data_IF_659816946620
#
_entry.id   IF_659816946620
#
_cell.length_a   1.000
_cell.length_b   1.000
_cell.length_c   1.000
_cell.angle_alpha   90.00
_cell.angle_beta   90.00
_cell.angle_gamma   90.00
#
_symmetry.space_group_name_H-M   'P 1'
#
loop_
_entity.id
_entity.type
_entity.pdbx_description
1 polymer ?
#
# COMPACT_ATOMS: atom_id res chain seq x y z
N UNK A 1 -19.85 -4.22 13.91
CA UNK A 1 -18.57 -4.28 12.95
C UNK A 1 -17.69 -3.57 14.01
N UNK A 2 -16.99 -4.55 14.25
CA UNK A 2 -15.34 -4.85 14.62
C UNK A 2 -14.13 -4.39 13.75
N UNK A 3 -13.50 -3.60 14.05
CA UNK A 3 -12.76 -3.27 12.67
C UNK A 3 -11.42 -3.57 13.74
N UNK A 4 -10.68 -4.74 12.84
CA UNK A 4 -9.15 -4.88 13.03
C UNK A 4 -8.24 -4.45 11.96
N UNK A 5 -7.24 -3.44 12.14
CA UNK A 5 -5.86 -3.22 11.75
C UNK A 5 -5.52 -4.69 11.05
N UNK A 6 -5.40 -5.08 10.00
CA UNK A 6 -4.96 -6.36 9.40
C UNK A 6 -3.16 -6.32 9.62
N UNK A 7 -2.97 -7.05 10.54
CA UNK A 7 -1.94 -7.47 11.22
C UNK A 7 -1.37 -8.27 9.73
N UNK A 8 -0.41 -7.08 8.88
CA UNK A 8 0.20 -8.18 7.66
C UNK A 8 1.92 -8.43 8.39
N UNK A 9 2.07 -7.67 9.76
CA UNK A 9 3.33 -8.16 10.25
C UNK A 9 3.49 -9.80 10.84
N UNK A 10 4.15 -10.76 10.49
CA UNK A 10 4.62 -11.89 10.69
C UNK A 10 6.07 -12.21 11.18
N UNK A 11 6.56 -10.74 11.69
CA UNK A 11 8.17 -10.64 11.77
C UNK A 11 8.99 -10.63 11.00
N UNK A 12 10.33 -11.17 10.62
CA UNK A 12 11.24 -11.18 9.72
C UNK A 12 10.75 -12.40 8.90
N UNK A 13 10.31 -11.99 7.70
CA UNK A 13 10.09 -13.38 6.97
C UNK A 13 10.35 -13.12 5.63
N UNK A 14 11.38 -12.13 5.43
CA UNK A 14 12.45 -11.82 4.25
C UNK A 14 13.38 -10.44 4.64
N UNK A 15 13.46 -9.79 2.89
CA UNK A 15 14.16 -8.78 3.48
C UNK A 15 13.36 -7.62 4.02
N UNK A 16 14.10 -6.69 4.76
CA UNK A 16 13.48 -5.37 5.34
C UNK A 16 14.56 -4.27 4.38
N UNK A 17 13.74 -3.45 4.10
CA UNK A 17 14.61 -2.37 3.32
C UNK A 17 14.48 -0.82 4.14
N UNK A 18 16.10 -0.35 3.91
CA UNK A 18 15.96 1.20 4.94
C UNK A 18 14.74 1.51 4.65
N UNK A 19 14.23 2.36 5.67
CA UNK A 19 13.63 3.62 5.65
C UNK A 19 13.77 5.01 4.62
N UNK A 20 14.29 5.17 3.64
CA UNK A 20 14.94 5.67 2.59
C UNK A 20 13.77 6.69 2.19
N UNK A 21 12.28 6.83 2.01
CA UNK A 21 11.31 7.87 2.88
C UNK A 21 11.50 8.68 3.66
N UNK A 22 11.91 8.36 5.28
CA UNK A 22 12.20 8.97 5.88
C UNK A 22 11.01 10.17 6.16
N UNK A 23 9.68 10.00 5.97
CA UNK A 23 8.93 11.41 5.84
C UNK A 23 9.11 12.28 5.36
N UNK A 24 9.61 12.16 4.23
CA UNK A 24 9.67 13.15 3.07
C UNK A 24 8.74 12.93 2.07
N UNK A 25 7.23 12.83 2.68
CA UNK A 25 6.01 12.96 1.84
C UNK A 25 6.17 13.52 0.63
N UNK A 26 6.94 14.77 0.53
CA UNK A 26 6.95 16.13 -0.85
C UNK A 26 7.21 15.47 -1.87
N UNK A 27 6.54 15.13 -2.76
CA UNK A 27 6.85 15.22 -4.44
C UNK A 27 6.72 16.20 -4.96
N UNK A 28 7.55 16.15 -6.09
CA UNK A 28 7.15 17.63 -6.62
C UNK A 28 6.74 17.27 -8.31
N UNK A 29 7.09 15.97 -8.41
CA UNK A 29 6.23 15.58 -10.15
C UNK A 29 5.83 14.35 -9.80
N UNK A 30 4.77 13.36 -10.83
CA UNK A 30 4.43 12.55 -10.41
C UNK A 30 5.32 11.30 -10.27
N UNK A 31 5.18 9.87 -10.07
CA UNK A 31 5.99 8.98 -10.17
C UNK A 31 7.22 8.83 -9.38
N UNK A 32 7.47 9.80 -8.40
CA UNK A 32 8.67 10.09 -7.69
C UNK A 32 8.66 9.43 -6.68
N UNK A 33 7.56 9.39 -5.71
CA UNK A 33 7.15 8.88 -4.64
C UNK A 33 5.87 7.99 -4.38
N UNK A 34 5.65 6.55 -4.72
CA UNK A 34 4.51 5.87 -4.29
C UNK A 34 4.57 5.55 -2.95
N UNK A 35 3.62 5.25 -2.26
CA UNK A 35 3.17 4.30 -1.50
C UNK A 35 1.99 3.17 -1.03
N UNK A 36 2.14 2.14 -0.70
CA UNK A 36 1.50 1.14 -0.47
C UNK A 36 0.86 0.43 1.08
N UNK A 37 -0.17 0.41 1.08
CA UNK A 37 -0.51 -0.83 2.35
C UNK A 37 -1.78 -1.52 2.34
N UNK A 38 -1.76 -2.21 2.74
CA UNK A 38 -3.35 -3.49 2.79
C UNK A 38 -3.96 -3.25 3.97
N UNK A 39 -5.53 -2.63 3.81
CA UNK A 39 -6.57 -2.79 4.84
C UNK A 39 -7.92 -3.70 4.20
N UNK A 40 -7.93 -4.05 6.20
CA UNK A 40 -9.00 -5.04 6.01
C UNK A 40 -10.56 -4.06 6.12
N UNK A 41 -11.48 -4.39 5.88
CA UNK A 41 -12.63 -4.12 5.92
C UNK A 41 -13.33 -5.23 5.66
N UNK A 42 -14.43 -5.35 6.36
CA UNK A 42 -15.46 -6.42 7.04
C UNK A 42 -16.84 -6.26 6.48
N UNK A 43 -17.49 -6.58 6.20
CA UNK A 43 -19.36 -6.12 5.02
C UNK A 43 -20.60 -7.22 5.52
N UNK A 44 -21.55 -6.97 5.21
CA UNK A 44 -22.38 -8.31 4.44
C UNK A 44 -22.34 -9.31 3.85
N UNK A 45 -21.17 -9.06 2.88
CA UNK A 45 -20.36 -9.96 1.87
C UNK A 45 -19.20 -10.95 2.61
N UNK A 46 -18.93 -10.29 3.54
CA UNK A 46 -17.85 -11.26 4.38
C UNK A 46 -16.67 -9.85 4.79
N UNK A 47 -15.64 -10.37 4.36
CA UNK A 47 -14.02 -9.91 4.55
C UNK A 47 -13.72 -9.35 3.22
N UNK A 48 -13.06 -8.33 3.11
CA UNK A 48 -12.47 -7.99 2.29
C UNK A 48 -10.95 -7.41 2.29
N UNK A 49 -9.72 -7.34 1.38
CA UNK A 49 -8.73 -6.72 1.61
C UNK A 49 -8.81 -5.80 0.00
N UNK A 50 -7.92 -4.56 0.64
CA UNK A 50 -7.50 -3.61 -0.63
C UNK A 50 -6.47 -3.32 -0.37
N UNK A 51 -5.85 -3.50 -1.71
CA UNK A 51 -4.51 -2.97 -1.78
C UNK A 51 -4.40 -1.86 -2.83
N UNK A 52 -3.77 -0.92 -2.52
CA UNK A 52 -4.06 0.41 -3.50
C UNK A 52 -2.35 0.79 -3.69
N UNK A 53 -2.05 1.37 -4.51
CA UNK A 53 -0.76 2.54 -4.75
C UNK A 53 -1.57 3.72 -4.93
N UNK A 54 -0.61 4.88 -4.19
CA UNK A 54 -0.88 6.32 -4.23
C UNK A 54 0.16 6.58 -4.62
N UNK A 55 0.03 7.52 -5.69
CA UNK A 55 1.30 8.47 -5.86
C UNK A 55 0.91 9.78 -4.82
N UNK A 56 2.38 10.03 -4.20
CA UNK A 56 2.48 11.17 -3.31
C UNK A 56 2.19 12.24 -4.02
N UNK A 57 1.87 12.78 -4.69
CA UNK A 57 2.34 13.86 -5.61
C UNK A 57 1.04 14.93 -5.36
N UNK A 58 -0.31 13.67 -6.04
CA UNK A 58 -1.32 14.71 -6.22
C UNK A 58 -2.63 13.54 -5.06
N UNK A 59 -2.51 12.37 -4.67
CA UNK A 59 -2.83 11.73 -4.31
C UNK A 59 -3.24 10.44 -5.21
N UNK A 60 -3.54 10.46 -6.59
CA UNK A 60 -4.08 9.78 -7.37
C UNK A 60 -3.72 8.43 -6.81
N UNK A 61 -5.01 7.57 -6.85
CA UNK A 61 -4.73 5.77 -6.91
C UNK A 61 -4.03 5.14 -8.45
N UNK A 62 -2.85 5.19 -8.48
CA UNK A 62 -1.90 4.71 -9.71
C UNK A 62 -2.70 3.37 -9.83
N UNK A 63 -2.87 2.26 -9.03
CA UNK A 63 -3.43 0.79 -8.95
C UNK A 63 -3.63 0.33 -7.86
N UNK A 64 -5.48 -0.22 -7.90
CA UNK A 64 -5.25 -1.15 -6.48
C UNK A 64 -5.88 -2.26 -6.93
N UNK A 65 -6.01 -3.50 -6.12
CA UNK A 65 -6.53 -4.76 -6.58
C UNK A 65 -7.46 -5.48 -4.79
N UNK A 66 -8.35 -5.87 -5.33
CA UNK A 66 -9.15 -6.51 -4.36
C UNK A 66 -9.50 -7.68 -3.79
N UNK A 67 -9.56 -8.14 -2.77
CA UNK A 67 -9.47 -10.12 -2.49
C UNK A 67 -10.07 -10.47 -1.42
N UNK A 68 -10.69 -11.17 -1.18
CA UNK A 68 -11.28 -11.68 -0.03
C UNK A 68 -10.37 -12.78 0.75
N UNK A 69 -8.90 -12.39 0.85
CA UNK A 69 -8.34 -13.01 1.37
C UNK A 69 -6.77 -12.30 1.32
N UNK A 70 -6.30 -11.59 2.21
CA UNK A 70 -4.92 -11.35 1.88
C UNK A 70 -3.73 -12.42 1.44
N UNK A 71 -3.61 -11.95 0.39
CA UNK A 71 -2.18 -13.05 -0.18
C UNK A 71 -1.67 -12.90 -1.26
N UNK A 72 -0.07 -13.14 -1.79
CA UNK A 72 0.59 -12.62 -2.58
C UNK A 72 0.05 -12.29 -3.97
N UNK A 73 -1.16 -13.13 -4.37
CA UNK A 73 -1.14 -12.99 -5.64
C UNK A 73 -2.20 -11.45 -5.63
N UNK A 74 -3.32 -10.89 -4.65
CA UNK A 74 -3.37 -9.15 -5.27
C UNK A 74 -2.18 -8.92 -5.17
N UNK A 75 -1.44 -8.74 -4.57
CA UNK A 75 0.02 -7.69 -4.94
C UNK A 75 0.77 -7.61 -5.70
N UNK A 76 0.85 -8.93 -6.87
CA UNK A 76 1.12 -9.64 -7.63
C UNK A 76 0.43 -8.96 -8.79
N UNK A 77 -0.85 -8.45 -9.05
CA UNK A 77 -2.20 -7.98 -9.99
C UNK A 77 -1.55 -6.37 -9.61
N UNK A 78 -1.91 -5.83 -8.46
CA UNK A 78 -1.90 -4.69 -8.21
C UNK A 78 -0.40 -4.02 -9.04
N UNK A 79 0.72 -4.43 -8.41
CA UNK A 79 2.14 -4.18 -9.31
C UNK A 79 1.75 -4.33 -10.83
N UNK A 80 1.32 -5.37 -11.50
CA UNK A 80 1.02 -5.24 -12.61
C UNK A 80 0.49 -4.31 -13.12
N UNK A 81 -0.87 -4.09 -13.02
CA UNK A 81 -1.25 -2.86 -13.31
C UNK A 81 -0.79 -1.24 -12.88
N UNK A 82 -0.04 -1.39 -12.02
CA UNK A 82 0.66 -0.56 -12.27
C UNK A 82 1.77 0.15 -12.96
N UNK A 83 2.71 -1.41 -13.17
CA UNK A 83 3.76 -1.19 -14.39
C UNK A 83 3.61 -1.27 -15.67
N UNK A 84 1.86 -1.34 -15.72
CA UNK A 84 1.24 -1.33 -17.34
C UNK A 84 0.77 0.13 -17.77
N UNK A 85 0.59 0.55 -17.13
CA UNK A 85 0.09 2.17 -16.92
C UNK A 85 1.30 3.38 -17.28
N UNK A 86 2.38 3.10 -16.63
CA UNK A 86 3.67 3.49 -16.89
C UNK A 86 4.90 3.10 -17.11
N UNK A 87 5.49 3.47 -17.89
CA UNK A 87 6.56 3.42 -19.00
C UNK A 87 7.81 3.25 -18.25
N UNK A 88 7.95 4.88 -17.62
CA UNK A 88 9.52 4.57 -16.65
C UNK A 88 9.19 4.43 -15.20
N UNK A 89 9.94 4.11 -14.66
CA UNK A 89 9.89 4.41 -13.21
C UNK A 89 11.38 4.16 -12.32
N UNK A 90 12.38 4.11 -13.07
CA UNK A 90 13.83 4.33 -12.75
C UNK A 90 13.77 5.42 -11.88
N UNK A 91 14.19 5.19 -10.24
CA UNK A 91 14.68 6.31 -9.27
C UNK A 91 13.20 6.07 -8.34
N UNK A 92 12.28 6.12 -8.92
CA UNK A 92 10.63 5.77 -7.81
C UNK A 92 10.89 5.17 -6.29
N UNK A 93 10.66 6.12 -5.42
CA UNK A 93 10.29 5.32 -4.15
C UNK A 93 9.48 4.83 -4.11
N UNK A 94 9.63 3.65 -3.57
CA UNK A 94 8.31 2.68 -3.73
C UNK A 94 8.07 2.34 -1.80
N UNK A 95 7.38 3.02 -1.22
CA UNK A 95 7.58 3.06 0.30
C UNK A 95 6.03 2.29 0.94
N UNK A 96 6.14 0.75 2.01
CA UNK A 96 5.72 0.34 2.15
C UNK A 96 5.35 0.07 4.09
N UNK A 97 5.00 -0.12 4.71
CA UNK A 97 4.93 -1.02 6.16
C UNK A 97 5.74 -1.92 5.71
N UNK A 98 6.39 -2.94 7.06
CA UNK A 98 7.32 -4.41 6.73
C UNK A 98 6.25 -4.82 6.68
N UNK A 99 4.91 -5.35 6.21
CA UNK A 99 3.87 -6.39 6.01
C UNK A 99 4.52 -7.57 5.21
N UNK A 100 3.89 -8.73 5.68
CA UNK A 100 5.26 -9.75 5.35
C UNK A 100 4.67 -9.99 3.65
N UNK A 101 4.38 -9.80 3.16
CA UNK A 101 4.11 -9.58 1.10
C UNK A 101 5.33 -8.49 0.95
N UNK A 102 5.19 -7.47 1.73
CA UNK A 102 6.44 -6.80 0.81
C UNK A 102 8.03 -7.12 1.14
N UNK A 103 8.31 -7.90 2.25
CA UNK A 103 9.45 -8.64 2.76
C UNK A 103 9.79 -9.56 1.55
N UNK A 104 9.15 -10.28 1.11
CA UNK A 104 9.28 -11.78 -0.23
C UNK A 104 10.01 -10.80 -1.27
N UNK A 105 10.89 -11.80 -1.77
CA UNK A 105 11.92 -11.77 -2.67
C UNK A 105 11.45 -11.06 -3.77
N UNK A 106 10.37 -11.93 -4.13
CA UNK A 106 9.81 -11.98 -5.21
C UNK A 106 9.18 -10.53 -5.73
N UNK A 107 8.48 -9.74 -4.53
CA UNK A 107 8.21 -8.30 -4.44
C UNK A 107 9.16 -7.51 -4.39
N UNK A 108 10.46 -7.62 -3.89
CA UNK A 108 11.88 -6.78 -4.25
C UNK A 108 12.33 -6.93 -5.37
N UNK A 109 12.47 -8.02 -6.49
CA UNK A 109 12.63 -8.25 -7.39
C UNK A 109 12.67 -7.21 -8.61
N UNK A 110 10.56 -7.53 -8.16
CA UNK A 110 9.66 -6.83 -9.41
C UNK A 110 10.23 -5.29 -9.25
N UNK A 111 10.57 -4.62 -8.09
CA UNK A 111 10.82 -3.37 -7.76
C UNK A 111 11.94 -3.23 -8.29
N UNK A 112 13.59 -4.24 -8.48
CA UNK A 112 14.70 -4.13 -8.86
C UNK A 112 14.36 -3.94 -10.40
N UNK A 113 13.43 -4.53 -10.82
CA UNK A 113 13.88 -4.78 -12.51
C UNK A 113 13.10 -3.90 -13.11
N UNK A 114 12.59 -2.70 -12.41
CA UNK A 114 12.24 -1.49 -13.00
C UNK A 114 12.64 -0.40 -12.25
N UNK A 115 13.89 -0.58 -11.98
CA UNK A 115 14.99 0.36 -11.07
C UNK A 115 14.09 1.27 -10.01
N UNK A 116 13.21 0.48 -9.55
CA UNK A 116 12.38 1.58 -8.50
C UNK A 116 13.07 0.88 -6.79
N UNK A 117 13.21 1.91 -6.12
CA UNK A 117 13.46 1.96 -4.91
C UNK A 117 12.89 1.44 -3.63
N UNK A 118 13.04 0.60 -3.73
CA UNK A 118 12.44 -0.35 -1.86
C UNK A 118 12.25 0.68 -1.03
N UNK A 119 11.57 1.41 -0.03
CA UNK A 119 11.31 1.84 0.95
C UNK A 119 10.73 1.39 2.16
N UNK A 120 10.80 0.78 3.25
CA UNK A 120 9.87 0.57 4.38
C UNK A 120 10.35 1.07 5.71
N UNK A 121 8.78 1.42 6.32
CA UNK A 121 8.54 2.44 7.52
C UNK A 121 9.49 1.11 8.70
N UNK A 122 9.56 2.59 9.87
CA UNK A 122 10.18 1.88 10.95
C UNK A 122 8.48 0.89 11.73
N UNK A 123 9.07 -0.05 12.03
CA UNK A 123 8.17 -1.21 13.10
C UNK A 123 7.27 -0.07 14.09
N UNK A 124 5.98 -0.23 13.95
CA UNK A 124 5.50 0.67 15.08
C UNK A 124 5.49 1.96 14.55
N UNK A 125 5.93 2.29 13.94
CA UNK A 125 5.77 4.08 13.55
C UNK A 125 4.50 4.70 12.31
N UNK A 126 3.29 5.00 12.47
CA UNK A 126 2.42 5.40 12.01
C UNK A 126 2.70 6.37 11.47
N UNK A 127 3.79 7.54 11.97
CA UNK A 127 3.61 8.44 11.24
C UNK A 127 4.68 8.46 9.78
N UNK A 128 5.67 7.46 9.83
CA UNK A 128 6.06 7.16 8.46
C UNK A 128 4.91 6.26 7.13
N UNK A 129 4.30 6.47 7.66
CA UNK A 129 2.81 5.45 6.67
C UNK A 129 1.42 6.68 6.47
N UNK A 130 1.82 7.84 6.89
CA UNK A 130 0.82 9.12 7.35
C UNK A 130 -0.09 8.99 6.43
N UNK A 131 0.38 9.14 5.13
CA UNK A 131 -0.48 9.41 3.77
C UNK A 131 -1.48 8.23 3.44
N UNK A 132 -1.26 7.11 3.27
CA UNK A 132 -2.11 5.63 3.02
C UNK A 132 -2.59 5.51 4.09
N UNK A 133 -2.53 5.49 5.92
CA UNK A 133 -3.58 5.72 6.55
C UNK A 133 -4.27 6.77 6.56
N UNK A 134 -4.07 8.03 6.10
CA UNK A 134 -4.92 9.17 5.90
C UNK A 134 -6.19 8.38 4.75
N UNK A 135 -5.29 7.84 3.33
CA UNK A 135 -6.43 7.80 2.52
C UNK A 135 -7.34 6.77 2.96
N UNK A 136 -7.05 5.22 3.74
CA UNK A 136 -8.05 4.69 4.21
C UNK A 136 -8.78 5.38 5.27
N UNK A 137 -8.42 5.99 6.26
CA UNK A 137 -9.44 7.40 7.51
C UNK A 137 -10.17 7.58 6.24
N UNK A 138 -10.24 8.38 4.96
CA UNK A 138 -11.15 8.84 4.06
C UNK A 138 -12.17 8.00 3.44
N UNK A 139 -11.29 6.80 2.98
CA UNK A 139 -11.77 5.78 2.18
C UNK A 139 -13.08 5.23 3.03
N UNK A 140 -12.97 5.13 4.08
CA UNK A 140 -13.98 4.42 5.36
C UNK A 140 -14.69 5.20 5.82
N UNK A 141 -14.40 6.43 5.84
CA UNK A 141 -15.28 7.40 6.26
C UNK A 141 -16.85 7.36 5.18
N UNK A 142 -16.23 7.75 3.89
CA UNK A 142 -17.40 7.90 2.62
C UNK A 142 -17.79 6.97 2.89
N UNK A 143 -17.27 5.72 2.14
CA UNK A 143 -17.95 4.88 1.89
C UNK A 143 -18.61 3.37 2.59
N UNK A 144 -18.16 3.74 4.08
CA UNK A 144 -18.33 2.61 4.69
C UNK A 144 -19.14 3.66 6.36
N UNK A 145 -18.97 4.47 6.28
CA UNK A 145 -19.81 5.27 7.75
C UNK A 145 -21.22 5.76 7.63
N UNK A 146 -21.09 6.73 6.09
CA UNK A 146 -21.90 7.22 5.15
C UNK A 146 -23.42 6.28 5.39
N UNK A 147 -23.11 5.14 4.78
CA UNK A 147 -24.22 3.90 4.32
C UNK A 147 -25.28 3.41 5.42
N UNK A 148 -24.57 3.58 6.83
CA UNK A 148 -25.30 3.21 7.90
C UNK A 148 -26.23 4.43 8.57
N UNK A 149 -26.08 5.35 7.98
CA UNK A 149 -27.16 6.51 8.01
C UNK A 149 -28.79 6.30 7.65
N UNK A 150 -28.33 5.26 6.33
CA UNK A 150 -29.93 5.30 5.77
C UNK A 150 -30.49 4.42 5.41
N UNK A 151 -30.21 2.80 6.54
CA UNK A 151 -30.94 2.30 6.77
C UNK A 151 -31.96 1.96 8.40
#
# INVERSE_FOLDING_TARGET
MFWWKYKSYKGTVGKIADNILNRNFVATQPNQKWTTDVTEFSGSFGKAYLSPILDMFNGEVIAWDLSTSANNQQIRKMLQKAFSKHKNLEGLIFHSDQGWQYQHRQFSEKLKQKGIIQSMSRKGNCLDNSVIESFFVTLKRECFMVTKKNF
#
